data_IF_367350898516
#
_entry.id   IF_367350898516
#
_cell.length_a   1.000
_cell.length_b   1.000
_cell.length_c   1.000
_cell.angle_alpha   90.00
_cell.angle_beta   90.00
_cell.angle_gamma   90.00
#
_symmetry.space_group_name_H-M   'P 1'
#
loop_
_entity.id
_entity.type
_entity.pdbx_description
1 polymer ?
#
# COMPACT_ATOMS: atom_id res chain seq x y z
N UNK A 1 -17.00 54.45 -23.41
CA UNK A 1 -18.12 54.77 -22.78
C UNK A 1 -17.60 54.58 -21.51
N UNK A 2 -17.13 55.32 -20.70
CA UNK A 2 -17.67 56.62 -19.72
C UNK A 2 -18.82 55.41 -18.37
N UNK A 3 -18.43 55.19 -17.30
CA UNK A 3 -18.16 56.44 -16.23
C UNK A 3 -17.81 55.43 -14.67
N UNK A 4 -17.11 55.32 -13.97
CA UNK A 4 -16.48 56.29 -13.08
C UNK A 4 -17.56 56.82 -12.06
N UNK A 5 -17.69 56.12 -11.07
CA UNK A 5 -17.50 57.20 -10.17
C UNK A 5 -17.24 57.16 -8.28
N UNK A 6 -16.16 57.70 -7.91
CA UNK A 6 -15.64 57.69 -6.53
C UNK A 6 -16.57 58.25 -5.48
N UNK A 7 -16.65 58.47 -4.52
CA UNK A 7 -16.41 59.21 -3.06
C UNK A 7 -16.51 58.45 -2.29
N UNK A 8 -15.93 58.55 -0.75
CA UNK A 8 -15.14 59.55 -0.26
C UNK A 8 -14.98 59.51 1.31
N UNK A 9 -13.93 59.73 1.98
CA UNK A 9 -13.22 60.04 2.76
C UNK A 9 -13.91 60.09 4.40
N UNK A 10 -13.59 59.80 5.53
CA UNK A 10 -13.41 60.21 6.56
C UNK A 10 -13.96 60.01 8.04
N UNK A 11 -12.69 60.48 8.78
CA UNK A 11 -13.23 59.64 10.39
C UNK A 11 -11.99 59.77 11.38
N UNK A 12 -11.35 60.39 11.01
CA UNK A 12 -9.86 60.45 12.10
C UNK A 12 -10.19 61.27 13.78
N UNK A 13 -10.41 60.54 14.83
CA UNK A 13 -10.81 60.51 16.01
C UNK A 13 -9.16 60.35 17.15
N UNK A 14 -8.43 61.56 16.85
CA UNK A 14 -7.45 61.54 17.84
C UNK A 14 -7.87 61.67 19.37
N UNK A 15 -7.75 61.25 20.42
CA UNK A 15 -8.17 61.78 21.97
C UNK A 15 -6.37 61.28 22.49
N UNK A 16 -6.42 62.30 23.19
CA UNK A 16 -5.45 62.62 24.51
C UNK A 16 -5.23 62.21 25.09
N UNK A 17 -3.74 61.70 25.59
CA UNK A 17 -2.76 61.01 26.57
C UNK A 17 -3.61 61.64 28.01
N UNK A 18 -3.14 61.15 29.23
CA UNK A 18 -3.15 60.99 30.41
C UNK A 18 -2.52 60.24 31.15
N UNK A 19 -1.39 61.01 31.36
CA UNK A 19 -0.37 60.61 32.58
C UNK A 19 -0.84 60.70 34.17
N UNK A 20 -0.35 59.52 34.64
CA UNK A 20 -0.88 59.67 36.20
C UNK A 20 0.07 58.31 36.70
N UNK A 21 0.82 59.51 37.60
CA UNK A 21 1.93 58.29 38.32
C UNK A 21 1.40 58.42 39.38
N UNK A 22 1.52 57.59 39.81
CA UNK A 22 1.59 57.02 41.56
C UNK A 22 2.54 55.51 41.80
N UNK A 23 3.56 55.98 42.66
CA UNK A 23 3.70 55.48 43.42
C UNK A 23 4.47 54.08 43.83
N UNK A 24 5.70 53.78 44.15
CA UNK A 24 6.15 52.83 44.27
C UNK A 24 5.75 51.72 45.96
N UNK A 25 5.52 50.75 45.71
CA UNK A 25 5.84 50.01 47.22
C UNK A 25 6.27 48.60 46.86
N UNK A 26 7.66 48.48 47.60
CA UNK A 26 7.88 47.24 47.62
C UNK A 26 7.60 46.09 48.94
N UNK A 27 7.09 44.87 48.52
CA UNK A 27 7.34 44.10 49.00
C UNK A 27 7.45 42.78 47.82
N UNK A 28 9.08 42.23 48.19
CA UNK A 28 9.63 41.14 48.22
C UNK A 28 8.61 39.91 48.69
N UNK A 29 8.26 39.05 47.62
CA UNK A 29 7.57 37.18 47.83
C UNK A 29 8.11 36.76 46.28
N UNK A 30 9.19 36.25 46.68
CA UNK A 30 9.67 34.72 45.98
C UNK A 30 8.49 34.03 45.74
N UNK A 31 7.80 33.45 44.62
CA UNK A 31 6.81 33.05 44.11
C UNK A 31 8.06 32.13 43.06
N UNK A 32 8.58 30.90 43.66
CA UNK A 32 9.35 29.95 42.62
C UNK A 32 8.22 29.77 41.99
N UNK A 33 8.57 29.63 40.67
CA UNK A 33 6.81 29.56 39.69
C UNK A 33 8.19 28.13 38.97
N UNK A 34 7.68 26.65 39.56
CA UNK A 34 7.68 25.34 38.86
C UNK A 34 7.44 25.13 37.53
N UNK A 35 8.35 25.44 36.78
CA UNK A 35 7.75 25.51 35.14
C UNK A 35 7.98 23.57 35.00
N UNK A 36 6.94 23.42 35.01
CA UNK A 36 6.16 22.02 34.95
C UNK A 36 6.15 21.76 33.26
N UNK A 37 7.75 21.30 32.80
CA UNK A 37 8.01 21.04 31.36
C UNK A 37 7.00 19.52 31.35
N UNK A 38 5.53 19.50 30.56
CA UNK A 38 5.27 18.58 29.94
C UNK A 38 5.86 18.38 28.94
N UNK A 39 6.99 17.31 28.83
CA UNK A 39 7.65 16.57 27.84
C UNK A 39 6.30 15.50 27.03
N UNK A 40 5.45 16.40 26.36
CA UNK A 40 4.53 15.41 25.30
C UNK A 40 5.55 14.06 24.81
N UNK A 41 6.07 13.64 25.05
CA UNK A 41 6.41 12.54 24.36
C UNK A 41 5.64 12.45 23.29
N UNK A 42 5.28 12.42 21.89
CA UNK A 42 4.58 11.71 20.37
C UNK A 42 5.46 10.41 20.50
N UNK A 43 4.79 9.89 21.04
CA UNK A 43 4.83 8.41 20.59
C UNK A 43 4.40 7.81 19.13
N UNK A 44 5.46 8.36 18.31
CA UNK A 44 5.37 8.14 17.10
C UNK A 44 4.49 6.78 16.88
N UNK A 45 3.68 6.58 16.15
CA UNK A 45 3.04 5.11 16.18
C UNK A 45 3.46 4.69 15.20
N UNK A 46 4.42 3.39 15.62
CA UNK A 46 5.30 2.82 14.39
C UNK A 46 4.51 2.27 13.37
N UNK A 47 3.69 2.59 12.32
CA UNK A 47 2.95 2.05 11.23
C UNK A 47 3.26 0.67 11.23
N UNK A 48 2.80 -0.36 11.68
CA UNK A 48 2.64 -2.02 11.97
C UNK A 48 2.60 -2.16 9.79
N UNK A 49 1.86 -1.05 9.28
CA UNK A 49 1.93 -2.22 7.98
C UNK A 49 1.81 -1.30 7.30
N UNK A 50 2.31 -1.48 5.89
CA UNK A 50 2.73 -0.59 4.73
C UNK A 50 1.15 -0.90 3.62
N UNK A 51 0.24 0.08 3.60
CA UNK A 51 -0.53 -0.47 2.47
C UNK A 51 0.09 -0.09 1.19
N UNK A 52 -0.81 -1.34 0.58
CA UNK A 52 -0.53 -1.21 -1.21
C UNK A 52 -1.51 -1.28 -1.61
N UNK A 53 -2.31 -1.57 -1.68
CA UNK A 53 -3.87 -1.64 -2.04
C UNK A 53 -5.00 -1.51 -0.81
N UNK A 54 -5.85 -0.99 -0.66
CA UNK A 54 -7.31 -1.19 0.11
C UNK A 54 -8.68 -1.49 -0.66
N UNK A 55 -8.31 -1.96 -2.21
CA UNK A 55 -9.36 -1.37 -2.75
C UNK A 55 -10.44 -0.22 -2.84
N UNK A 56 -9.92 0.30 -2.43
CA UNK A 56 -11.12 1.88 -2.76
C UNK A 56 -11.41 2.44 -3.96
N UNK A 57 -10.24 2.58 -4.95
CA UNK A 57 -10.11 2.79 -6.57
C UNK A 57 -11.38 1.69 -6.94
N UNK A 58 -11.91 3.04 -7.71
CA UNK A 58 -13.11 1.85 -8.39
C UNK A 58 -12.68 1.83 -9.77
N UNK A 59 -11.30 1.40 -10.25
CA UNK A 59 -10.76 0.99 -11.09
C UNK A 59 -9.72 0.04 -10.83
N UNK A 60 -8.71 -0.66 -11.72
CA UNK A 60 -7.48 -1.02 -11.11
C UNK A 60 -6.37 -0.56 -10.71
N UNK A 61 -6.74 0.86 -10.63
CA UNK A 61 -5.39 1.69 -10.13
C UNK A 61 -5.46 1.25 -8.21
N UNK A 62 -3.84 0.85 -7.51
CA UNK A 62 -4.11 0.31 -6.44
C UNK A 62 -3.67 2.08 -5.77
N UNK A 63 -3.61 1.71 -4.54
CA UNK A 63 -3.99 3.13 -3.30
C UNK A 63 -2.57 3.48 -3.60
N UNK A 64 -1.14 2.68 -3.85
CA UNK A 64 0.13 3.11 -4.10
C UNK A 64 0.31 3.85 -5.43
N UNK A 65 -0.93 4.14 -6.47
CA UNK A 65 -0.85 4.81 -7.37
C UNK A 65 -0.58 4.06 -8.95
N UNK A 66 0.19 2.69 -8.72
CA UNK A 66 -0.04 2.26 -10.29
C UNK A 66 -0.58 1.00 -9.89
N UNK A 67 -1.03 0.57 -11.07
CA UNK A 67 -2.08 0.07 -11.82
C UNK A 67 -1.84 -1.45 -11.95
N UNK A 68 -2.65 -2.32 -11.60
CA UNK A 68 -3.07 -3.90 -11.57
C UNK A 68 -3.09 -4.71 -13.32
N UNK A 69 -2.62 -5.09 -13.38
CA UNK A 69 -2.68 -5.88 -15.00
C UNK A 69 -3.01 -6.90 -15.03
N UNK A 70 -3.55 -7.87 -15.72
CA UNK A 70 -3.53 -9.32 -16.10
C UNK A 70 -2.37 -9.90 -16.85
N UNK A 71 -2.00 -11.02 -16.21
CA UNK A 71 -0.34 -10.90 -17.17
C UNK A 71 -1.17 -12.73 -17.23
N UNK A 72 -1.04 -12.92 -18.39
CA UNK A 72 -0.87 -14.88 -18.76
C UNK A 72 -0.01 -15.56 -18.98
N UNK A 73 0.39 -16.88 -19.49
CA UNK A 73 1.74 -17.48 -20.16
C UNK A 73 1.35 -17.39 -21.15
N UNK A 74 0.49 -17.24 -22.01
CA UNK A 74 0.51 -16.64 -23.33
C UNK A 74 1.80 -15.76 -23.71
N UNK A 75 2.32 -15.18 -22.80
CA UNK A 75 3.41 -14.51 -22.99
C UNK A 75 4.63 -15.10 -23.12
N UNK A 76 4.57 -16.48 -23.01
CA UNK A 76 5.40 -17.82 -23.37
C UNK A 76 5.32 -18.84 -24.53
N UNK A 77 3.86 -17.95 -24.96
CA UNK A 77 3.39 -19.68 -25.78
C UNK A 77 2.26 -20.05 -25.09
N UNK A 78 2.08 -20.24 -23.65
CA UNK A 78 1.14 -21.23 -23.40
C UNK A 78 -0.68 -20.66 -23.40
N UNK A 79 -1.06 -21.07 -23.13
CA UNK A 79 -2.84 -21.69 -23.14
C UNK A 79 -3.64 -21.18 -22.31
N UNK A 80 -2.99 -20.57 -20.93
CA UNK A 80 -4.20 -20.29 -20.12
C UNK A 80 -4.64 -18.93 -20.29
N UNK A 81 -5.89 -18.46 -19.77
CA UNK A 81 -7.00 -17.80 -19.89
C UNK A 81 -7.51 -17.50 -18.19
N UNK A 82 -7.66 -16.27 -18.43
CA UNK A 82 -8.20 -15.32 -17.35
C UNK A 82 -8.55 -14.02 -17.53
N UNK A 83 -9.14 -13.26 -16.69
CA UNK A 83 -9.83 -12.17 -16.22
C UNK A 83 -9.22 -11.41 -15.10
N UNK A 84 -9.05 -9.88 -15.03
CA UNK A 84 -8.79 -9.66 -14.25
C UNK A 84 -9.57 -8.37 -14.02
N UNK A 85 -10.77 -8.11 -12.98
CA UNK A 85 -11.74 -7.15 -12.91
C UNK A 85 -12.04 -6.46 -11.19
N UNK A 86 -12.42 -5.63 -11.37
CA UNK A 86 -13.43 -5.49 -9.98
C UNK A 86 -14.65 -6.09 -9.94
N UNK A 87 -14.75 -6.80 -8.61
CA UNK A 87 -16.20 -7.68 -8.12
C UNK A 87 -16.27 -7.17 -6.93
N UNK A 88 -17.87 -7.82 -7.09
CA UNK A 88 -17.81 -8.09 -5.14
C UNK A 88 -18.58 -9.21 -4.39
N UNK A 89 -17.68 -9.73 -3.30
CA UNK A 89 -17.85 -10.90 -2.52
C UNK A 89 -18.15 -10.59 -1.19
N UNK A 90 -19.48 -11.01 -0.71
CA UNK A 90 -20.24 -10.68 0.62
C UNK A 90 -19.89 -9.57 1.03
N UNK A 91 -20.40 -8.42 0.04
CA UNK A 91 -20.22 -6.68 0.17
C UNK A 91 -19.27 -6.04 0.58
N UNK A 92 -18.34 -7.05 -0.11
CA UNK A 92 -16.65 -6.38 -0.20
C UNK A 92 -16.10 -5.79 -1.04
N UNK A 93 -15.49 -5.03 -1.69
CA UNK A 93 -14.81 -4.73 -2.86
C UNK A 93 -14.03 -5.76 -3.02
N UNK A 94 -13.30 -5.89 -4.07
CA UNK A 94 -12.58 -7.19 -4.50
C UNK A 94 -11.72 -6.74 -6.35
N UNK A 95 -10.72 -7.10 -6.04
CA UNK A 95 -9.60 -7.57 -7.38
C UNK A 95 -9.50 -8.78 -7.79
N UNK A 96 -10.66 -9.46 -8.79
CA UNK A 96 -11.30 -10.63 -9.17
C UNK A 96 -10.37 -11.29 -10.46
N UNK A 97 -9.69 -12.31 -9.78
CA UNK A 97 -8.50 -13.02 -10.65
C UNK A 97 -9.47 -14.60 -10.99
N UNK A 98 -9.90 -14.50 -12.06
CA UNK A 98 -10.65 -15.83 -12.54
C UNK A 98 -10.10 -16.36 -13.39
N UNK A 99 -9.93 -17.19 -13.77
CA UNK A 99 -9.80 -18.43 -15.72
C UNK A 99 -8.89 -19.56 -15.46
N UNK A 100 -8.97 -20.19 -16.60
CA UNK A 100 -8.16 -21.50 -16.59
C UNK A 100 -7.11 -21.69 -16.69
N UNK A 101 -5.92 -22.41 -15.77
CA UNK A 101 -4.78 -22.28 -15.77
C UNK A 101 -4.32 -23.94 -16.79
N UNK A 102 -3.56 -23.48 -17.47
CA UNK A 102 -3.39 -24.55 -18.42
C UNK A 102 -1.75 -25.00 -18.20
N UNK A 103 -1.09 -26.44 -18.47
CA UNK A 103 0.07 -26.48 -18.53
C UNK A 103 0.63 -26.72 -19.96
N UNK A 104 0.03 -26.73 -21.24
CA UNK A 104 -0.10 -26.78 -22.35
C UNK A 104 0.87 -25.71 -23.10
N UNK A 105 1.96 -25.93 -23.97
CA UNK A 105 3.03 -25.46 -24.59
C UNK A 105 3.97 -24.51 -23.44
N UNK A 106 4.26 -25.23 -22.07
CA UNK A 106 5.05 -24.92 -21.16
C UNK A 106 4.15 -23.79 -20.56
N UNK A 107 3.07 -23.35 -20.55
CA UNK A 107 2.55 -22.75 -19.71
C UNK A 107 2.21 -23.30 -18.15
N UNK A 108 1.31 -22.59 -17.72
CA UNK A 108 0.84 -22.46 -15.92
C UNK A 108 0.70 -21.67 -15.46
N UNK A 109 0.17 -20.36 -15.61
CA UNK A 109 -0.19 -19.30 -14.90
C UNK A 109 -1.10 -18.41 -15.21
N UNK A 110 -1.88 -18.31 -14.43
CA UNK A 110 -2.29 -16.53 -14.72
C UNK A 110 -2.05 -15.76 -13.42
N UNK A 111 -2.00 -14.13 -13.72
CA UNK A 111 -1.37 -13.58 -12.30
C UNK A 111 -2.36 -11.98 -12.96
N UNK A 112 -2.28 -11.28 -11.70
CA UNK A 112 -2.63 -10.04 -11.56
C UNK A 112 -1.03 -9.35 -10.48
N UNK A 113 -0.79 -8.76 -11.20
CA UNK A 113 0.89 -8.25 -11.06
C UNK A 113 0.67 -6.21 -11.22
N UNK A 114 1.13 -5.73 -9.93
CA UNK A 114 1.66 -4.47 -9.67
C UNK A 114 2.76 -4.39 -9.42
N UNK A 115 3.62 -3.26 -10.18
CA UNK A 115 4.60 -2.76 -9.86
C UNK A 115 4.47 -1.67 -8.32
N UNK A 116 5.66 -1.71 -7.91
CA UNK A 116 5.46 -1.48 -6.22
C UNK A 116 5.82 -0.09 -5.73
N UNK A 117 6.40 0.53 -7.07
CA UNK A 117 6.70 2.41 -7.12
C UNK A 117 6.00 2.49 -8.85
N UNK A 118 6.11 3.42 -9.02
CA UNK A 118 6.02 4.04 -10.44
C UNK A 118 7.34 4.14 -11.26
N UNK A 119 8.08 4.24 -10.28
CA UNK A 119 9.65 4.21 -10.89
C UNK A 119 10.44 3.70 -9.43
N UNK A 120 11.85 3.09 -10.80
CA UNK A 120 12.50 2.53 -9.43
C UNK A 120 12.29 1.06 -8.51
N UNK A 121 12.37 1.02 -7.15
CA UNK A 121 12.07 0.24 -6.17
C UNK A 121 11.43 0.68 -4.93
N UNK A 122 10.23 -0.26 -4.65
CA UNK A 122 9.81 0.17 -3.07
C UNK A 122 10.97 -0.42 -1.87
N UNK A 123 11.05 -0.05 -0.89
CA UNK A 123 12.19 -0.74 0.44
C UNK A 123 10.90 -1.13 1.33
N UNK A 124 10.59 -2.55 1.62
CA UNK A 124 10.37 -3.02 2.82
C UNK A 124 11.06 -3.74 3.51
N UNK A 125 12.03 -3.51 3.56
CA UNK A 125 13.00 -3.67 4.47
C UNK A 125 12.52 -3.71 5.99
N UNK A 126 11.85 -2.85 6.50
CA UNK A 126 11.04 -2.66 7.74
C UNK A 126 10.66 -3.38 8.12
N UNK A 127 9.52 -4.71 7.24
CA UNK A 127 8.25 -5.20 7.57
C UNK A 127 9.34 -6.74 7.40
N UNK A 128 8.14 -7.27 7.84
CA UNK A 128 8.53 -9.54 7.78
C UNK A 128 7.48 -9.75 6.80
N UNK A 129 6.65 -9.27 5.73
CA UNK A 129 5.89 -10.29 4.74
C UNK A 129 4.61 -9.69 4.27
N UNK A 130 4.06 -10.20 3.25
CA UNK A 130 3.22 -9.55 2.44
C UNK A 130 1.31 -10.23 3.34
N UNK A 131 0.68 -9.66 3.41
CA UNK A 131 -0.52 -9.79 3.88
C UNK A 131 -1.52 -9.45 3.23
N UNK A 132 -2.20 -9.97 2.91
CA UNK A 132 -3.70 -10.41 1.91
C UNK A 132 -4.90 -10.58 2.56
N UNK A 133 -6.14 -9.59 2.58
CA UNK A 133 -7.33 -10.28 2.32
C UNK A 133 -8.05 -10.83 1.04
N UNK A 134 -8.43 -12.23 1.36
CA UNK A 134 -8.50 -13.25 0.21
C UNK A 134 -9.86 -13.60 0.45
N UNK A 135 -10.64 -14.22 -0.89
CA UNK A 135 -11.82 -15.15 -0.78
C UNK A 135 -11.12 -15.54 -1.69
N UNK A 136 -11.42 -17.16 -1.97
CA UNK A 136 -10.77 -17.86 -2.94
C UNK A 136 -12.11 -18.89 -3.10
N UNK A 137 -11.47 -20.20 -3.61
CA UNK A 137 -11.77 -21.56 -4.27
C UNK A 137 -11.52 -22.47 -3.32
N UNK A 138 -11.09 -22.67 -2.26
CA UNK A 138 -9.94 -23.77 -1.88
C UNK A 138 -8.97 -24.21 -2.45
N UNK A 139 -8.23 -23.05 -3.00
CA UNK A 139 -7.35 -23.59 -4.06
C UNK A 139 -5.84 -23.10 -3.61
N UNK A 140 -4.61 -23.53 -3.90
CA UNK A 140 -3.52 -23.11 -3.57
C UNK A 140 -2.75 -21.57 -4.34
N UNK A 141 -2.67 -20.27 -3.88
CA UNK A 141 -2.28 -19.93 -5.23
C UNK A 141 -1.12 -18.99 -4.21
N UNK A 142 0.26 -18.41 -5.04
CA UNK A 142 1.36 -18.04 -5.23
C UNK A 142 0.99 -16.07 -4.82
N UNK A 143 2.83 -15.77 -4.01
CA UNK A 143 2.76 -14.46 -4.03
C UNK A 143 4.16 -14.69 -4.89
N UNK A 144 4.47 -14.11 -6.32
CA UNK A 144 5.65 -13.79 -6.86
C UNK A 144 5.92 -12.12 -6.67
N UNK A 145 7.04 -11.95 -6.04
CA UNK A 145 7.84 -11.02 -5.68
C UNK A 145 9.03 -10.99 -6.69
N UNK A 146 9.74 -9.94 -7.28
CA UNK A 146 10.16 -9.68 -8.46
C UNK A 146 11.04 -7.96 -7.33
N UNK A 147 12.26 -8.03 -7.93
CA UNK A 147 13.25 -7.35 -7.49
C UNK A 147 14.08 -6.82 -8.21
N UNK A 148 14.69 -5.42 -8.36
CA UNK A 148 16.14 -4.91 -9.19
C UNK A 148 16.76 -6.11 -9.87
N UNK A 149 17.14 -6.91 -8.40
CA UNK A 149 18.67 -7.90 -9.14
C UNK A 149 17.77 -8.93 -10.27
N UNK A 150 16.47 -9.28 -10.60
CA UNK A 150 16.10 -10.12 -11.40
C UNK A 150 15.92 -9.44 -12.99
N UNK A 151 16.49 -9.92 -13.47
CA UNK A 151 16.62 -9.62 -14.92
C UNK A 151 15.69 -10.56 -15.82
N UNK A 152 15.83 -11.60 -15.64
CA UNK A 152 15.55 -12.54 -16.62
C UNK A 152 13.23 -12.33 -16.34
N UNK A 153 12.68 -12.16 -17.55
CA UNK A 153 10.81 -12.85 -17.26
C UNK A 153 10.66 -13.46 -16.22
N UNK A 154 11.38 -14.78 -16.34
CA UNK A 154 10.60 -15.92 -15.82
C UNK A 154 11.46 -16.19 -14.31
N UNK A 155 12.29 -15.18 -13.71
CA UNK A 155 12.89 -14.91 -12.76
C UNK A 155 12.42 -14.72 -11.62
N UNK A 156 11.89 -14.70 -10.26
CA UNK A 156 11.09 -14.88 -9.25
C UNK A 156 11.52 -15.12 -8.01
N UNK A 157 11.09 -14.87 -6.99
CA UNK A 157 10.96 -15.27 -5.79
C UNK A 157 9.21 -15.53 -5.00
N UNK A 158 9.23 -16.75 -4.58
CA UNK A 158 7.61 -17.00 -4.62
C UNK A 158 7.34 -17.51 -3.33
N UNK A 159 6.04 -17.71 -2.66
CA UNK A 159 5.54 -18.44 -2.10
C UNK A 159 4.10 -18.77 -1.76
N UNK A 160 3.72 -19.84 -1.40
CA UNK A 160 2.38 -20.22 -1.70
C UNK A 160 1.86 -19.59 -0.70
N UNK A 161 0.46 -19.47 -0.77
CA UNK A 161 -0.82 -19.70 0.64
C UNK A 161 -1.83 -20.35 0.08
N UNK A 162 -2.82 -20.62 0.78
CA UNK A 162 -4.51 -21.40 0.91
C UNK A 162 -5.48 -20.41 0.30
N UNK A 163 -6.43 -20.01 -0.59
CA UNK A 163 -7.16 -19.24 -0.55
C UNK A 163 -8.66 -20.23 -0.03
N UNK A 164 -8.96 -19.97 0.86
CA UNK A 164 -10.14 -21.08 1.46
C UNK A 164 -11.57 -19.89 0.74
N UNK A 165 -12.71 -20.40 1.08
CA UNK A 165 -14.02 -19.71 0.38
C UNK A 165 -14.43 -19.15 1.86
N UNK A 166 -14.93 -17.79 1.82
CA UNK A 166 -15.41 -16.67 2.76
C UNK A 166 -13.71 -15.63 2.91
N UNK A 167 -13.97 -14.99 3.22
CA UNK A 167 -13.04 -13.56 3.53
C UNK A 167 -12.10 -13.79 4.69
N UNK A 168 -10.74 -14.21 4.87
CA UNK A 168 -9.69 -14.44 5.75
C UNK A 168 -8.31 -13.46 5.02
N UNK A 169 -7.80 -13.29 6.16
CA UNK A 169 -6.51 -12.71 6.15
C UNK A 169 -5.46 -13.75 5.92
N UNK A 170 -4.48 -13.40 4.96
CA UNK A 170 -3.46 -14.68 4.79
C UNK A 170 -2.11 -13.56 5.04
N UNK A 171 -1.10 -14.03 6.01
CA UNK A 171 0.02 -13.90 5.92
C UNK A 171 1.08 -14.90 5.38
N UNK A 172 2.02 -13.95 4.51
CA UNK A 172 3.60 -14.79 3.86
C UNK A 172 4.51 -14.04 4.13
N UNK A 173 4.97 -14.69 4.98
CA UNK A 173 6.40 -14.16 5.59
C UNK A 173 7.46 -14.03 4.51
N UNK A 174 8.77 -13.31 4.42
CA UNK A 174 9.09 -12.78 3.87
C UNK A 174 10.66 -14.00 3.34
N UNK A 175 10.18 -14.81 4.86
CA UNK A 175 11.38 -16.18 5.29
C UNK A 175 11.05 -17.20 4.57
N UNK A 176 9.62 -17.52 3.96
CA UNK A 176 9.34 -18.31 3.04
C UNK A 176 9.36 -18.20 1.37
N UNK A 177 9.64 -16.94 1.35
CA UNK A 177 9.83 -16.49 -0.16
C UNK A 177 11.19 -17.69 -0.81
N UNK A 178 10.66 -18.55 -1.50
CA UNK A 178 12.11 -19.19 -2.47
C UNK A 178 12.46 -18.64 -3.64
N UNK A 179 13.80 -18.66 -4.21
CA UNK A 179 13.73 -18.00 -5.48
C UNK A 179 14.07 -19.12 -6.51
N UNK A 180 12.69 -18.31 -7.77
CA UNK A 180 12.61 -19.33 -8.69
C UNK A 180 13.92 -18.67 -10.27
N UNK A 181 15.23 -20.02 -10.56
CA UNK A 181 15.85 -19.71 -11.10
C UNK A 181 16.50 -18.99 -10.51
N UNK A 182 17.01 -18.30 -9.56
CA UNK A 182 17.56 -17.43 -9.19
C UNK A 182 18.58 -17.97 -7.89
N UNK A 183 19.84 -17.56 -7.91
CA UNK A 183 21.08 -18.10 -7.10
C UNK A 183 20.85 -16.60 -5.78
N UNK A 184 20.78 -15.49 -6.17
CA UNK A 184 20.69 -14.78 -5.11
C UNK A 184 19.91 -14.69 -4.02
N UNK A 185 20.06 -14.85 -2.46
CA UNK A 185 18.92 -14.64 -1.26
C UNK A 185 17.71 -13.09 -2.41
N UNK A 186 16.77 -13.21 -0.91
CA UNK A 186 15.41 -12.58 -1.39
C UNK A 186 15.84 -11.04 -0.90
N UNK A 187 15.58 -9.99 -1.67
CA UNK A 187 16.50 -8.69 -0.89
C UNK A 187 14.98 -8.10 -0.94
N UNK A 188 14.30 -7.52 0.68
CA UNK A 188 12.88 -6.90 0.39
C UNK A 188 13.25 -4.86 0.16
N UNK A 189 14.83 -4.61 0.42
CA UNK A 189 14.97 -3.23 -0.03
C UNK A 189 14.87 -2.84 -1.08
N UNK A 190 14.41 -4.13 -2.19
CA UNK A 190 14.94 -3.65 -3.43
C UNK A 190 13.63 -4.58 -4.59
N UNK A 191 12.62 -4.45 -4.08
CA UNK A 191 11.14 -4.55 -4.28
C UNK A 191 11.12 -3.86 -5.75
N UNK A 192 10.45 -4.56 -6.88
CA UNK A 192 9.61 -3.89 -7.64
C UNK A 192 8.55 -4.28 -8.05
N UNK A 193 8.20 -5.53 -8.13
CA UNK A 193 6.77 -5.61 -8.25
C UNK A 193 6.50 -7.53 -7.51
N UNK A 194 5.29 -6.88 -6.92
CA UNK A 194 4.30 -8.01 -6.75
C UNK A 194 3.24 -8.44 -7.73
N UNK A 195 2.97 -9.90 -7.21
CA UNK A 195 1.84 -10.87 -8.40
C UNK A 195 1.10 -11.64 -7.91
N UNK A 196 0.02 -11.88 -7.72
CA UNK A 196 -0.88 -12.68 -6.77
C UNK A 196 -1.33 -13.95 -8.07
N UNK A 197 -0.89 -14.84 -8.19
CA UNK A 197 -0.50 -16.10 -9.26
C UNK A 197 -1.23 -17.48 -9.16
N UNK A 198 -2.31 -17.58 -10.07
CA UNK A 198 -2.66 -18.98 -9.89
C UNK A 198 -1.95 -19.55 -10.77
N UNK A 199 -0.65 -21.41 -10.65
CA UNK A 199 0.50 -21.38 -10.65
C UNK A 199 0.82 -22.86 -10.59
N UNK A 200 0.96 -23.15 -11.78
CA UNK A 200 2.19 -24.61 -11.50
C UNK A 200 1.25 -25.95 -11.35
N UNK A 201 -0.02 -25.74 -11.91
CA UNK A 201 -0.96 -26.54 -12.58
C UNK A 201 -2.04 -26.64 -13.31
N UNK A 202 -2.97 -27.25 -13.96
CA UNK A 202 -4.04 -27.06 -14.55
C UNK A 202 -5.39 -26.88 -13.55
N UNK A 203 -6.15 -26.01 -13.14
CA UNK A 203 -7.26 -25.74 -12.65
C UNK A 203 -7.91 -24.66 -13.06
N UNK A 204 -9.02 -24.56 -12.63
CA UNK A 204 -10.07 -23.53 -12.70
C UNK A 204 -9.65 -22.57 -11.61
N UNK A 205 -9.25 -21.31 -11.45
CA UNK A 205 -8.95 -20.12 -10.81
C UNK A 205 -10.50 -19.38 -10.58
N UNK A 206 -10.02 -19.08 -9.37
CA UNK A 206 -11.39 -17.92 -8.93
C UNK A 206 -10.97 -17.25 -7.12
N UNK A 207 -10.28 -16.33 -7.25
CA UNK A 207 -9.91 -15.66 -6.80
C UNK A 207 -9.79 -14.10 -6.49
N UNK A 208 -10.87 -13.37 -5.33
CA UNK A 208 -11.01 -11.87 -4.90
C UNK A 208 -9.78 -11.48 -4.21
N UNK A 209 -9.09 -10.83 -4.71
CA UNK A 209 -7.94 -9.90 -3.90
C UNK A 209 -8.77 -8.52 -3.14
N UNK A 210 -8.81 -8.33 -1.79
CA UNK A 210 -9.18 -7.33 -0.89
C UNK A 210 -7.62 -6.34 -0.67
N UNK A 211 -7.63 -6.29 0.40
CA UNK A 211 -6.66 -5.41 1.00
C UNK A 211 -4.99 -6.38 0.61
N UNK A 212 -4.36 -5.07 0.51
CA UNK A 212 -2.86 -5.84 -0.14
C UNK A 212 -1.65 -4.65 0.86
N UNK A 213 -1.04 -5.53 1.83
CA UNK A 213 -0.06 -4.85 2.40
C UNK A 213 1.39 -5.16 3.23
N UNK A 214 2.23 -4.68 2.84
CA UNK A 214 3.37 -5.50 4.10
C UNK A 214 2.83 -5.36 5.39
N UNK A 215 3.48 -6.29 6.17
CA UNK A 215 3.39 -6.23 7.39
C UNK A 215 4.33 -6.30 8.38
N UNK A 216 4.37 -5.44 9.60
CA UNK A 216 5.69 -5.86 10.66
C UNK A 216 5.13 -6.73 11.61
N UNK A 217 5.87 -7.86 12.27
CA UNK A 217 5.16 -8.63 13.68
C UNK A 217 5.78 -7.27 14.86
N UNK A 218 4.79 -7.39 15.87
CA UNK A 218 4.82 -6.69 16.64
C UNK A 218 5.82 -6.91 18.04
#
# INVERSE_FOLDING_TARGET
MRMMWLHEMSGMRVLHMRNDTIRQGTSSRCLAGLLLLLTMNLIASEDTMKLIDDRQSRDLQATIGTQWRLITDGVMGGVSSGTLRLDQREGRDCLRLQGEVSLQNNGGFIQAALELAPSGVLDASAYNGVELDVYGNGEAYNVHLKTSRVWLPWQHYRASFMAEPGWHSVRVPFAGFAGYRIGAAFDPARLERIGIVAYGRAFTADLCIGRVAFYRDA
#
